data_IF_739919369921
#
_entry.id   IF_739919369921
#
_cell.length_a   1.000
_cell.length_b   1.000
_cell.length_c   1.000
_cell.angle_alpha   90.00
_cell.angle_beta   90.00
_cell.angle_gamma   90.00
#
_symmetry.space_group_name_H-M   'P 1'
#
loop_
_entity.id
_entity.type
_entity.pdbx_description
1 polymer ?
#
# COMPACT_ATOMS: atom_id res chain seq x y z
N UNK A 1 -16.61 4.98 19.35
CA UNK A 1 -15.17 5.14 18.30
C UNK A 1 -14.56 6.32 18.03
N UNK A 2 -14.64 7.15 19.21
CA UNK A 2 -13.53 8.61 18.95
C UNK A 2 -12.43 8.55 18.92
N UNK A 3 -11.45 7.26 20.01
CA UNK A 3 -10.37 6.70 20.06
C UNK A 3 -9.65 6.31 19.01
N UNK A 4 -10.27 5.89 18.27
CA UNK A 4 -9.52 5.06 16.66
C UNK A 4 -8.83 6.36 16.02
N UNK A 5 -10.18 7.65 15.84
CA UNK A 5 -9.30 8.53 15.06
C UNK A 5 -8.32 9.58 14.97
N UNK A 6 -7.53 9.67 16.73
CA UNK A 6 -6.58 10.03 16.59
C UNK A 6 -5.04 9.16 16.49
N UNK A 7 -5.50 8.04 16.26
CA UNK A 7 -4.46 7.07 15.70
C UNK A 7 -4.11 7.27 14.88
N UNK A 8 -5.15 7.07 13.89
CA UNK A 8 -5.40 7.69 12.22
C UNK A 8 -4.90 8.29 11.50
N UNK A 9 -5.15 9.74 12.70
CA UNK A 9 -4.71 10.99 12.11
C UNK A 9 -3.14 11.34 12.41
N UNK A 10 -2.59 10.39 13.58
CA UNK A 10 -1.23 10.68 13.53
C UNK A 10 -0.09 9.63 12.67
N UNK A 11 -0.86 8.58 12.43
CA UNK A 11 -0.66 7.79 11.40
C UNK A 11 -0.45 8.59 9.64
N UNK A 12 -1.38 9.55 9.94
CA UNK A 12 -1.68 10.52 8.44
C UNK A 12 -0.35 11.52 8.55
N UNK A 13 -0.21 12.48 10.04
CA UNK A 13 0.74 13.43 9.58
C UNK A 13 2.09 12.76 9.65
N UNK A 14 2.57 11.46 9.66
CA UNK A 14 4.13 11.48 10.09
C UNK A 14 4.69 10.78 8.13
N UNK A 15 3.99 10.35 7.35
CA UNK A 15 3.64 9.68 6.14
C UNK A 15 3.93 8.47 6.17
N UNK A 16 3.94 7.47 5.07
CA UNK A 16 3.80 6.31 4.90
C UNK A 16 4.87 5.52 4.48
N UNK A 17 5.77 6.02 4.13
CA UNK A 17 7.28 5.74 4.05
C UNK A 17 7.74 5.82 5.36
N UNK A 18 7.74 6.81 5.92
CA UNK A 18 9.05 6.51 7.51
C UNK A 18 8.35 5.70 8.27
N UNK A 19 6.90 5.53 8.30
CA UNK A 19 6.48 5.28 9.10
C UNK A 19 6.53 3.41 8.91
N UNK A 20 6.32 3.27 7.33
CA UNK A 20 6.95 1.34 7.19
C UNK A 20 8.58 0.86 7.56
N UNK A 21 9.34 2.24 7.43
CA UNK A 21 10.93 1.97 7.53
C UNK A 21 10.83 2.01 8.85
N UNK A 22 10.32 2.61 9.87
CA UNK A 22 10.59 2.68 11.38
C UNK A 22 9.76 1.07 12.31
N UNK A 23 8.35 0.44 11.34
CA UNK A 23 7.98 -0.52 11.79
C UNK A 23 8.68 -1.76 11.32
N UNK A 24 9.49 -2.02 9.83
CA UNK A 24 10.35 -3.03 9.47
C UNK A 24 11.77 -2.86 10.08
N UNK A 25 12.48 -1.60 10.75
CA UNK A 25 13.80 -1.25 11.62
C UNK A 25 13.26 -1.87 12.75
N UNK A 26 12.08 -1.64 13.32
CA UNK A 26 11.94 -2.50 14.23
C UNK A 26 11.24 -3.46 14.57
N UNK A 27 11.01 -4.31 13.86
CA UNK A 27 11.24 -5.80 13.13
C UNK A 27 12.67 -6.38 13.20
N UNK A 28 13.41 -5.88 12.31
CA UNK A 28 14.91 -6.32 12.09
C UNK A 28 15.48 -6.24 13.41
N UNK A 29 15.75 -5.47 14.27
CA UNK A 29 15.85 -4.84 15.98
C UNK A 29 15.95 -5.94 16.53
N UNK A 30 14.46 -5.96 16.93
CA UNK A 30 13.77 -7.16 17.76
C UNK A 30 13.92 -8.62 16.80
N UNK A 31 13.82 -8.99 15.37
CA UNK A 31 14.47 -10.32 16.04
C UNK A 31 15.94 -10.37 15.80
N UNK A 32 16.95 -9.93 15.48
CA UNK A 32 18.41 -9.82 15.48
C UNK A 32 18.40 -10.06 17.12
N UNK A 33 17.91 -8.80 18.10
CA UNK A 33 18.33 -9.08 19.45
C UNK A 33 17.25 -10.74 19.95
N UNK A 34 16.29 -11.03 19.83
CA UNK A 34 16.07 -12.84 20.24
C UNK A 34 17.24 -13.45 19.53
N UNK A 35 17.26 -13.57 17.99
CA UNK A 35 18.37 -14.47 17.44
C UNK A 35 19.73 -14.75 18.25
N UNK A 36 20.23 -13.52 18.32
CA UNK A 36 21.76 -13.54 19.87
C UNK A 36 20.94 -14.19 20.84
N UNK A 37 20.00 -13.89 21.17
CA UNK A 37 20.17 -13.56 22.69
C UNK A 37 19.44 -15.39 23.07
N UNK A 38 18.88 -16.00 21.73
CA UNK A 38 18.83 -17.54 21.47
C UNK A 38 19.80 -18.34 21.46
N UNK A 39 21.23 -17.62 20.79
CA UNK A 39 22.11 -18.02 20.12
C UNK A 39 23.37 -18.03 22.04
N UNK A 40 23.60 -17.10 22.29
CA UNK A 40 24.33 -17.27 23.45
C UNK A 40 23.69 -18.04 24.74
N UNK A 41 22.14 -17.93 25.03
CA UNK A 41 21.79 -18.54 26.49
C UNK A 41 20.59 -19.37 26.47
N UNK A 42 20.57 -20.30 25.23
CA UNK A 42 19.64 -20.83 24.95
C UNK A 42 18.78 -22.02 26.11
N UNK A 43 19.51 -22.04 27.28
CA UNK A 43 18.76 -22.28 28.47
C UNK A 43 18.96 -21.62 29.56
N UNK A 44 18.79 -20.44 29.25
CA UNK A 44 18.99 -19.02 30.99
C UNK A 44 17.01 -18.84 30.37
N UNK A 45 16.72 -18.74 31.81
CA UNK A 45 15.62 -18.21 32.26
C UNK A 45 15.79 -16.55 31.92
N UNK A 46 16.32 -15.80 31.76
CA UNK A 46 16.21 -14.54 31.58
C UNK A 46 16.29 -14.31 29.80
N UNK A 47 17.30 -15.17 29.05
CA UNK A 47 16.83 -15.28 27.55
C UNK A 47 15.25 -15.72 27.20
N UNK A 48 14.92 -16.98 28.27
CA UNK A 48 13.57 -16.75 27.63
C UNK A 48 12.49 -15.23 27.93
N UNK A 49 12.52 -14.99 28.97
CA UNK A 49 12.01 -14.23 29.26
C UNK A 49 12.22 -12.04 28.25
N UNK A 50 13.71 -11.87 27.37
CA UNK A 50 14.00 -11.32 26.96
C UNK A 50 12.94 -11.77 25.34
N UNK A 51 13.13 -13.11 24.94
CA UNK A 51 12.86 -13.49 23.93
C UNK A 51 11.31 -13.04 23.60
N UNK A 52 10.64 -13.69 24.75
CA UNK A 52 8.98 -12.95 24.55
C UNK A 52 8.53 -11.43 24.63
N UNK A 53 9.46 -10.35 25.79
CA UNK A 53 9.88 -9.14 25.44
C UNK A 53 9.51 -8.54 23.98
N UNK A 54 10.77 -9.05 23.08
CA UNK A 54 11.19 -8.50 21.76
C UNK A 54 10.24 -9.16 20.76
N UNK A 55 9.92 -10.47 21.37
CA UNK A 55 8.58 -10.83 20.15
C UNK A 55 7.14 -9.85 20.29
N UNK A 56 6.87 -9.73 21.15
CA UNK A 56 5.81 -8.72 21.29
C UNK A 56 5.97 -7.00 20.92
N UNK A 57 7.59 -7.10 20.83
CA UNK A 57 7.81 -5.84 20.33
C UNK A 57 7.51 -6.14 18.74
N UNK A 58 8.47 -7.17 18.36
CA UNK A 58 8.07 -7.39 16.95
C UNK A 58 7.08 -7.52 16.02
N UNK A 59 5.62 -8.20 17.02
CA UNK A 59 4.53 -8.04 16.36
C UNK A 59 3.82 -6.84 16.70
N UNK A 60 4.29 -6.05 17.25
CA UNK A 60 3.49 -4.89 17.88
C UNK A 60 3.68 -4.20 16.54
N UNK A 61 5.27 -4.01 15.95
CA UNK A 61 5.75 -3.09 15.06
C UNK A 61 5.06 -3.21 13.97
N UNK A 62 4.76 -4.53 13.59
CA UNK A 62 4.47 -5.05 12.64
C UNK A 62 2.92 -4.90 12.02
N UNK A 63 2.19 -5.19 13.21
CA UNK A 63 0.63 -4.41 13.50
C UNK A 63 0.71 -2.90 13.19
N UNK A 64 1.23 -1.86 13.28
CA UNK A 64 1.53 -0.86 13.67
C UNK A 64 1.48 -0.32 11.96
N UNK A 65 3.07 -0.85 11.36
CA UNK A 65 3.22 -0.60 9.93
C UNK A 65 2.91 -1.64 9.33
N UNK A 66 3.48 -2.83 8.83
CA UNK A 66 3.15 -3.67 7.79
C UNK A 66 1.42 -4.15 7.51
N UNK A 67 0.75 -4.29 8.71
CA UNK A 67 -0.63 -4.85 8.87
C UNK A 67 -1.52 -4.32 7.90
N UNK A 68 -1.83 -2.73 8.29
CA UNK A 68 -3.00 -1.36 7.95
C UNK A 68 -2.38 -0.80 6.64
N UNK A 69 -1.03 -0.77 6.56
CA UNK A 69 -0.41 0.19 5.54
C UNK A 69 -0.68 -1.03 4.22
N UNK A 70 -0.06 -1.82 4.55
CA UNK A 70 0.36 -2.65 2.94
C UNK A 70 -1.11 -2.81 2.06
N UNK A 71 -2.09 -3.09 2.85
CA UNK A 71 -3.60 -3.05 2.06
C UNK A 71 -3.91 -1.38 2.01
N UNK A 72 -3.08 -0.20 2.41
CA UNK A 72 -4.36 0.60 1.74
C UNK A 72 -3.14 0.93 0.95
N UNK A 73 -1.63 0.83 0.73
CA UNK A 73 -1.05 1.18 -0.74
C UNK A 73 -1.46 0.67 -1.68
N UNK A 74 -2.01 -0.80 -1.12
CA UNK A 74 -2.36 -1.44 -2.49
C UNK A 74 -3.70 -0.39 -3.33
N UNK A 75 -4.47 -0.12 -2.08
CA UNK A 75 -5.69 0.36 -2.80
C UNK A 75 -5.49 1.81 -3.47
N UNK A 76 -3.73 2.43 -3.52
CA UNK A 76 -3.84 3.53 -3.98
C UNK A 76 -2.78 3.75 -5.32
N UNK A 77 -2.30 2.44 -5.41
CA UNK A 77 -1.05 2.04 -6.35
C UNK A 77 -1.77 1.80 -7.90
N UNK A 78 -3.13 1.11 -7.54
CA UNK A 78 -3.53 0.41 -8.56
C UNK A 78 -4.81 1.18 -9.29
N UNK A 79 -4.89 1.51 -10.67
CA UNK A 79 -6.14 2.51 -10.99
C UNK A 79 -7.87 1.76 -10.65
N UNK A 80 -8.58 2.65 -10.09
CA UNK A 80 -9.79 2.47 -10.11
C UNK A 80 -10.23 0.91 -11.33
N UNK A 81 -10.21 0.82 -12.44
CA UNK A 81 -10.68 -0.41 -13.80
C UNK A 81 -9.79 -1.61 -13.05
N UNK A 82 -8.26 -1.98 -12.47
CA UNK A 82 -7.84 -2.84 -12.78
C UNK A 82 -7.67 -3.61 -10.79
N UNK A 83 -7.97 -2.65 -10.18
CA UNK A 83 -8.36 -2.71 -9.06
C UNK A 83 -8.25 -4.09 -8.19
N UNK A 84 -10.06 -4.39 -8.51
CA UNK A 84 -9.81 -6.05 -8.18
C UNK A 84 -9.44 -7.28 -8.84
N UNK A 85 -8.75 -7.34 -9.84
CA UNK A 85 -8.09 -8.49 -10.50
C UNK A 85 -6.62 -8.62 -9.41
N UNK A 86 -5.80 -6.85 -9.68
CA UNK A 86 -4.63 -6.99 -8.82
C UNK A 86 -4.66 -7.48 -7.58
N UNK A 87 -5.98 -7.13 -6.41
CA UNK A 87 -5.86 -7.42 -5.46
C UNK A 87 -6.48 -8.62 -4.97
N UNK A 88 -7.18 -9.59 -5.43
CA UNK A 88 -7.09 -10.65 -6.04
C UNK A 88 -6.03 -11.98 -6.01
N UNK A 89 -5.26 -11.12 -7.23
CA UNK A 89 -3.84 -11.63 -7.22
C UNK A 89 -2.49 -11.37 -5.62
N UNK A 90 -2.23 -10.31 -5.32
CA UNK A 90 -1.91 -9.91 -4.46
C UNK A 90 -2.08 -11.12 -3.53
N UNK A 91 -4.12 -11.21 -2.99
CA UNK A 91 -4.05 -11.78 -1.96
C UNK A 91 -4.13 -13.23 -2.32
N UNK A 92 -4.05 -13.75 -3.16
CA UNK A 92 -3.41 -15.22 -3.41
C UNK A 92 -1.77 -15.16 -3.21
N UNK A 93 -1.15 -14.33 -3.98
CA UNK A 93 0.42 -14.67 -3.29
C UNK A 93 0.38 -13.97 -1.99
N UNK A 94 0.30 -13.42 -1.23
CA UNK A 94 -0.10 -13.26 0.20
C UNK A 94 -0.51 -14.69 1.02
N UNK A 95 -1.49 -15.28 0.74
CA UNK A 95 -2.29 -16.39 0.69
C UNK A 95 -0.97 -17.89 0.57
N UNK A 96 -0.45 -17.81 -0.66
CA UNK A 96 -0.13 -18.86 -0.99
C UNK A 96 1.84 -18.81 -0.16
N UNK A 97 2.16 -17.43 0.08
CA UNK A 97 3.34 -17.26 0.56
C UNK A 97 3.46 -17.64 2.20
N UNK A 98 2.25 -17.62 3.12
CA UNK A 98 2.03 -17.72 4.35
C UNK A 98 1.77 -19.18 4.34
N UNK A 99 1.35 -20.06 3.29
CA UNK A 99 1.66 -21.77 3.22
C UNK A 99 2.86 -21.78 2.98
N UNK A 100 3.48 -21.31 2.28
CA UNK A 100 4.94 -21.81 1.86
C UNK A 100 5.67 -21.44 3.37
N UNK A 101 5.60 -20.75 3.94
CA UNK A 101 6.55 -20.06 5.34
C UNK A 101 5.92 -21.17 6.55
N UNK A 102 4.60 -21.78 6.41
CA UNK A 102 4.25 -22.81 7.25
C UNK A 102 4.07 -23.93 7.00
N UNK A 103 4.95 -24.52 6.13
CA UNK A 103 5.46 -25.68 5.54
C UNK A 103 7.01 -25.60 5.76
N UNK A 104 7.98 -24.83 5.47
CA UNK A 104 8.72 -24.31 5.57
C UNK A 104 9.87 -24.21 6.94
N UNK A 105 8.86 -23.72 7.88
CA UNK A 105 9.00 -23.02 9.13
C UNK A 105 9.42 -24.50 10.31
N UNK A 106 8.84 -25.92 9.78
CA UNK A 106 9.01 -26.69 11.03
C UNK A 106 10.28 -27.37 10.40
N UNK A 107 10.89 -27.51 9.14
CA UNK A 107 11.95 -27.83 8.55
C UNK A 107 13.24 -26.83 8.41
N UNK A 108 13.34 -25.42 8.43
CA UNK A 108 14.07 -25.29 9.17
C UNK A 108 14.42 -24.97 10.64
N UNK A 109 13.11 -24.99 11.55
CA UNK A 109 13.14 -25.05 12.99
C UNK A 109 14.18 -26.62 13.34
N UNK A 110 13.75 -27.44 12.60
CA UNK A 110 15.12 -29.01 12.79
C UNK A 110 16.32 -29.18 12.24
N UNK A 111 16.41 -27.85 11.34
CA UNK A 111 18.19 -28.00 11.13
C UNK A 111 18.81 -26.85 11.38
N UNK A 112 18.44 -25.37 11.75
CA UNK A 112 19.22 -24.72 12.30
C UNK A 112 18.66 -24.26 14.11
N UNK A 113 17.57 -24.95 14.35
CA UNK A 113 17.21 -24.71 15.62
C UNK A 113 16.21 -23.75 15.47
N UNK A 114 16.02 -23.09 16.96
CA UNK A 114 15.63 -21.58 17.51
C UNK A 114 16.36 -20.36 16.88
N UNK A 115 17.38 -20.46 17.20
CA UNK A 115 18.31 -18.79 17.16
C UNK A 115 18.76 -18.81 15.69
N UNK A 116 18.81 -19.97 14.59
CA UNK A 116 19.34 -19.64 13.45
C UNK A 116 17.96 -19.02 12.33
N UNK A 117 16.30 -19.80 13.10
CA UNK A 117 15.56 -19.33 12.84
C UNK A 117 15.29 -17.68 13.15
N UNK A 118 15.35 -17.27 14.19
CA UNK A 118 14.69 -15.49 14.23
C UNK A 118 16.25 -14.81 12.90
N UNK A 119 17.57 -15.28 13.52
CA UNK A 119 18.78 -14.64 12.26
C UNK A 119 18.22 -14.91 11.11
N UNK A 120 17.68 -15.61 10.10
CA UNK A 120 16.75 -15.83 8.87
C UNK A 120 15.73 -14.69 8.82
N UNK A 121 14.71 -14.50 9.94
CA UNK A 121 13.88 -13.55 9.86
C UNK A 121 14.42 -11.84 10.04
N UNK A 122 15.08 -12.08 10.44
CA UNK A 122 16.40 -10.99 10.50
C UNK A 122 16.56 -10.13 9.49
N UNK A 123 17.43 -11.22 8.56
CA UNK A 123 18.23 -11.09 7.32
C UNK A 123 16.77 -10.78 6.26
N UNK A 124 16.19 -11.59 6.20
CA UNK A 124 14.36 -11.44 5.40
C UNK A 124 13.95 -9.93 6.43
N UNK A 125 14.18 -9.59 7.18
CA UNK A 125 13.52 -8.21 7.50
C UNK A 125 14.62 -6.92 7.15
N UNK A 126 15.75 -7.36 7.16
CA UNK A 126 17.18 -6.37 6.56
C UNK A 126 16.51 -6.01 5.02
N UNK A 127 16.36 -7.29 4.54
CA UNK A 127 16.17 -7.50 2.65
C UNK A 127 15.08 -6.63 2.84
N UNK A 128 13.96 -6.86 3.09
CA UNK A 128 12.62 -6.00 3.17
C UNK A 128 12.45 -4.84 3.45
N UNK A 129 13.35 -4.03 4.20
CA UNK A 129 13.54 -2.88 4.70
C UNK A 129 14.78 -2.35 3.58
N UNK A 130 15.35 -2.72 3.00
CA UNK A 130 16.01 -2.42 1.76
C UNK A 130 15.41 -2.07 0.39
N UNK A 131 15.21 -2.87 0.25
CA UNK A 131 13.46 -2.97 -0.83
C UNK A 131 12.94 -1.96 -0.47
N UNK A 132 12.37 -1.90 0.59
CA UNK A 132 11.26 -1.01 0.96
C UNK A 132 11.69 0.61 0.92
N UNK A 133 13.15 0.82 1.22
CA UNK A 133 13.70 1.92 0.70
C UNK A 133 13.78 2.59 -0.44
N UNK A 134 14.41 1.13 -1.48
CA UNK A 134 14.55 2.07 -2.24
C UNK A 134 12.81 1.72 -3.68
N UNK A 135 12.11 0.66 -3.47
CA UNK A 135 10.93 0.81 -4.53
C UNK A 135 9.72 1.58 -3.74
N UNK A 136 9.84 1.60 -2.76
CA UNK A 136 8.47 2.86 -1.97
C UNK A 136 8.90 4.23 -1.93
N UNK A 137 8.79 4.48 -3.35
CA UNK A 137 8.81 6.43 -3.95
C UNK A 137 7.12 6.54 -2.68
N UNK A 138 7.80 7.99 -2.35
CA UNK A 138 6.76 8.62 -1.19
C UNK A 138 5.47 8.72 -2.33
N UNK A 139 3.97 8.24 -1.55
CA UNK A 139 2.70 8.46 -2.43
C UNK A 139 2.42 9.59 -1.75
N UNK A 140 3.01 10.48 -1.25
CA UNK A 140 2.69 11.55 -0.72
C UNK A 140 1.86 12.90 -1.05
N UNK A 141 0.82 13.38 -1.44
CA UNK A 141 0.37 14.23 -2.17
C UNK A 141 0.69 14.07 -3.77
N UNK A 142 -0.02 13.39 -4.73
CA UNK A 142 -0.69 12.88 -5.70
C UNK A 142 -1.55 12.55 -5.92
N UNK A 143 -2.41 13.17 -6.89
CA UNK A 143 -3.39 12.61 -6.99
C UNK A 143 -3.42 11.50 -7.85
N UNK A 144 -4.55 10.58 -7.98
CA UNK A 144 -4.30 8.93 -8.77
C UNK A 144 -3.78 9.38 -10.48
N UNK A 145 -4.25 10.63 -10.82
CA UNK A 145 -3.56 11.28 -12.13
C UNK A 145 -2.31 11.47 -12.55
N UNK A 146 -1.74 12.25 -11.33
CA UNK A 146 -0.37 12.59 -11.22
C UNK A 146 0.70 10.96 -11.17
N UNK A 147 -0.03 10.09 -10.52
CA UNK A 147 0.53 9.01 -10.18
C UNK A 147 0.93 8.00 -12.02
N UNK A 148 -1.09 8.13 -12.50
CA UNK A 148 -0.99 7.73 -13.82
C UNK A 148 0.26 8.51 -14.93
N UNK A 149 0.23 9.49 -14.87
CA UNK A 149 1.15 10.20 -15.51
C UNK A 149 2.62 10.16 -15.17
N UNK A 150 3.57 9.48 -14.37
CA UNK A 150 4.21 9.60 -13.95
C UNK A 150 4.66 7.98 -14.48
N UNK A 151 4.03 7.22 -14.55
CA UNK A 151 4.33 5.50 -14.56
C UNK A 151 3.93 5.61 -16.04
N UNK A 152 3.36 6.70 -17.38
CA UNK A 152 2.84 6.69 -18.44
C UNK A 152 3.63 7.59 -19.45
N UNK A 153 4.87 8.25 -18.91
CA UNK A 153 5.42 9.30 -19.92
C UNK A 153 6.64 9.66 -19.73
N UNK A 154 7.39 9.34 -20.62
CA UNK A 154 8.08 10.32 -21.48
C UNK A 154 8.33 10.24 -22.84
N UNK A 155 7.17 10.21 -23.32
CA UNK A 155 7.25 10.82 -24.81
C UNK A 155 5.89 11.16 -25.42
N UNK A 156 4.45 12.24 -25.43
CA UNK A 156 3.99 11.92 -26.04
C UNK A 156 3.57 14.14 -25.75
N UNK A 157 4.40 15.17 -26.21
CA UNK A 157 3.53 16.30 -26.11
C UNK A 157 2.72 15.54 -27.62
N UNK A 158 1.50 16.21 -27.63
CA UNK A 158 0.82 16.58 -28.32
C UNK A 158 -0.38 16.55 -28.31
N UNK A 159 -1.18 17.93 -27.49
CA UNK A 159 -2.77 18.63 -28.09
C UNK A 159 -3.56 17.37 -26.45
N UNK A 160 -3.26 18.28 -25.54
CA UNK A 160 -4.52 18.37 -24.95
C UNK A 160 -5.53 19.06 -25.16
N UNK A 161 -6.28 18.51 -26.32
CA UNK A 161 -8.45 19.66 -26.50
C UNK A 161 -8.63 19.09 -25.21
N UNK A 162 -9.50 20.23 -25.02
CA UNK A 162 -10.77 20.30 -23.78
C UNK A 162 -11.59 19.20 -24.30
N UNK A 163 -12.44 17.99 -23.85
CA UNK A 163 -13.89 17.42 -24.38
C UNK A 163 -14.39 18.38 -23.70
N UNK A 164 -15.16 19.17 -24.19
CA UNK A 164 -16.77 20.22 -24.18
C UNK A 164 -17.79 19.13 -24.57
N UNK A 165 -17.67 17.61 -23.53
CA UNK A 165 -19.00 17.01 -23.68
C UNK A 165 -19.84 18.12 -22.98
N UNK A 166 -20.57 19.00 -23.58
CA UNK A 166 -21.55 19.80 -22.92
C UNK A 166 -22.61 20.59 -24.17
N UNK A 167 -21.69 21.00 -24.61
CA UNK A 167 -22.21 21.89 -26.17
C UNK A 167 -23.30 21.75 -27.11
N UNK A 168 -23.23 19.97 -27.21
CA UNK A 168 -24.83 19.43 -28.24
C UNK A 168 -25.90 19.67 -27.86
N UNK A 169 -26.26 19.92 -26.72
CA UNK A 169 -27.59 19.65 -26.28
C UNK A 169 -28.43 21.18 -26.38
N UNK A 170 -27.74 22.22 -25.22
CA UNK A 170 -28.62 23.52 -25.94
C UNK A 170 -29.03 23.89 -27.24
N UNK A 171 -27.51 23.83 -28.34
CA UNK A 171 -27.83 24.65 -29.28
C UNK A 171 -29.40 23.98 -30.01
N UNK A 172 -28.91 22.42 -29.95
CA UNK A 172 -30.45 22.28 -30.62
C UNK A 172 -31.97 22.44 -30.06
N UNK A 173 -32.02 22.77 -28.73
CA UNK A 173 -32.93 23.51 -28.10
C UNK A 173 -33.26 24.88 -28.45
N UNK A 174 -32.16 25.92 -28.46
CA UNK A 174 -32.44 26.99 -28.94
C UNK A 174 -32.83 27.31 -30.51
N UNK A 175 -32.17 25.95 -31.56
CA UNK A 175 -32.38 26.61 -32.98
C UNK A 175 -34.45 25.84 -33.57
N UNK A 176 -34.41 25.08 -32.30
CA UNK A 176 -36.25 24.76 -32.68
C UNK A 176 -37.05 25.77 -31.67
N UNK A 177 -36.40 26.45 -30.74
CA UNK A 177 -37.38 27.84 -30.34
C UNK A 177 -37.05 29.05 -31.19
N UNK A 178 -36.14 29.46 -31.97
CA UNK A 178 -35.78 30.54 -32.85
C UNK A 178 -36.30 30.42 -34.47
N UNK A 179 -36.90 28.65 -34.56
CA UNK A 179 -37.60 28.68 -35.70
C UNK A 179 -39.09 28.60 -35.66
N UNK A 180 -39.83 28.49 -34.64
CA UNK A 180 -40.57 29.08 -34.42
C UNK A 180 -41.22 30.56 -34.24
N UNK A 181 -40.61 31.03 -34.09
CA UNK A 181 -40.82 32.81 -34.16
C UNK A 181 -40.59 33.19 -35.23
N UNK A 182 -40.53 32.58 -36.84
CA UNK A 182 -40.64 33.20 -38.07
C UNK A 182 -41.65 32.50 -38.82
N UNK A 183 -42.99 33.15 -38.20
CA UNK A 183 -43.77 33.02 -39.72
C UNK A 183 -44.10 34.20 -40.31
N UNK A 184 -43.54 34.55 -41.09
CA UNK A 184 -43.99 36.39 -41.94
C UNK A 184 -45.53 35.60 -42.00
N UNK A 185 -46.37 36.80 -41.84
CA UNK A 185 -48.11 37.16 -42.28
C UNK A 185 -47.72 37.28 -43.31
N UNK A 186 -48.44 36.83 -44.18
CA UNK A 186 -49.13 36.89 -45.65
C UNK A 186 -50.23 36.32 -45.87
N UNK A 187 -51.40 36.98 -45.76
CA UNK A 187 -52.18 36.88 -46.46
C UNK A 187 -52.07 37.80 -47.41
N UNK A 188 -53.28 37.77 -48.42
CA UNK A 188 -54.15 37.08 -48.89
C UNK A 188 -53.88 36.87 -50.61
N UNK A 189 -54.94 35.58 -51.06
CA UNK A 189 -55.59 36.34 -52.44
C UNK A 189 -56.89 35.19 -52.04
#
# INVERSE_FOLDING_TARGET
MRHAGVCVLTVDKFGRRPLLLLGVGGMFASALIIGIACQIAYSSVAATYITIAFLFVFVGSYQISFGPISWVMIGEIFPARVRGQAIAICTLINFGTNFAVAFLLPIFQKLEGPGGLYLGFAAMAALSWVVIYFIVIETKMKTLEEIEAIMVTPKAKQGFQPMDRYGGRQTAVQLSKHDSMRMPSHEPI
#
